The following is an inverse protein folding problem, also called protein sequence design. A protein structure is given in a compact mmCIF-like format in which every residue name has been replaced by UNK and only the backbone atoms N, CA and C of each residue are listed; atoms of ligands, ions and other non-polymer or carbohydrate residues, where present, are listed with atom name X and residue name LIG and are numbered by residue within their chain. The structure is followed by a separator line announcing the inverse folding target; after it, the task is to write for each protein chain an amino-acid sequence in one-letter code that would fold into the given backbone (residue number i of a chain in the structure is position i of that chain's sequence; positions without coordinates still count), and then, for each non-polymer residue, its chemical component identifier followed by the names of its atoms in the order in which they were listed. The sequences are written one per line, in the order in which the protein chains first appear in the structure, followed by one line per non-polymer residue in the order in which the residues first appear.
data_IF_941004838392
#
_entry.id   IF_941004838392
#
_cell.length_a   1.000
_cell.length_b   1.000
_cell.length_c   1.000
_cell.angle_alpha   90.00
_cell.angle_beta   90.00
_cell.angle_gamma   90.00
#
_symmetry.space_group_name_H-M   'P 1'
#
loop_
_entity.id
_entity.type
_entity.pdbx_description
1 polymer ?
#
# COMPACT_ATOMS: atom_id res chain seq x y z
N UNK A 1 9.95 23.13 2.24
CA UNK A 1 8.97 21.64 2.25
C UNK A 1 8.49 21.92 3.65
N UNK A 2 6.98 22.07 3.65
CA UNK A 2 6.09 22.13 4.79
C UNK A 2 6.15 21.07 5.33
N UNK A 3 5.71 20.55 6.24
CA UNK A 3 5.38 19.46 7.90
C UNK A 3 4.41 18.49 7.20
N UNK A 4 3.44 19.30 6.83
CA UNK A 4 1.54 19.01 6.30
C UNK A 4 2.04 17.94 5.39
N UNK A 5 3.11 17.66 4.30
CA UNK A 5 3.12 17.53 3.01
C UNK A 5 3.98 15.95 3.58
N UNK A 6 4.69 16.06 4.59
CA UNK A 6 5.51 14.73 5.26
C UNK A 6 4.35 13.83 5.27
N UNK A 7 3.74 14.50 6.70
CA UNK A 7 2.51 13.48 7.47
C UNK A 7 1.38 12.92 6.49
N UNK A 8 1.03 13.73 5.41
CA UNK A 8 0.12 13.07 4.25
C UNK A 8 0.64 11.58 3.71
N UNK A 9 1.95 11.69 3.43
CA UNK A 9 2.75 10.61 2.83
C UNK A 9 2.76 9.53 3.37
N UNK A 10 2.77 9.86 4.41
CA UNK A 10 3.03 8.53 5.75
C UNK A 10 1.58 8.05 6.27
N UNK A 11 1.02 9.04 6.38
CA UNK A 11 -0.56 8.30 6.18
C UNK A 11 -1.06 7.39 5.42
N UNK A 12 -0.88 7.93 4.06
CA UNK A 12 -0.98 7.13 2.60
C UNK A 12 -0.35 5.53 2.68
N UNK A 13 0.82 5.99 2.72
CA UNK A 13 1.58 4.49 2.91
C UNK A 13 1.39 3.25 3.76
N UNK A 14 0.49 3.80 5.15
CA UNK A 14 0.36 3.60 5.98
C UNK A 14 -1.03 2.61 5.94
N UNK A 15 -1.81 3.10 5.67
CA UNK A 15 -3.24 3.34 5.05
C UNK A 15 -2.79 2.18 3.69
N UNK A 16 -2.19 2.11 3.28
CA UNK A 16 -1.88 1.17 1.67
C UNK A 16 -1.32 0.02 1.99
N UNK A 17 -0.34 0.19 2.95
CA UNK A 17 -0.25 -1.06 3.84
C UNK A 17 -1.31 -1.91 4.44
N UNK A 18 -2.03 -1.53 5.47
CA UNK A 18 -3.31 -1.56 5.61
C UNK A 18 -4.47 -2.73 5.11
N UNK A 19 -4.56 -1.74 3.63
CA UNK A 19 -5.27 -2.36 2.64
C UNK A 19 -4.81 -3.36 2.42
N UNK A 20 -3.55 -3.70 1.49
CA UNK A 20 -2.78 -4.19 0.76
C UNK A 20 -2.82 -6.15 1.99
N UNK A 21 -2.89 -5.79 3.54
CA UNK A 21 -2.78 -7.00 4.17
C UNK A 21 -4.00 -7.15 4.86
N UNK A 22 -5.22 -6.48 4.53
CA UNK A 22 -6.35 -7.05 4.62
C UNK A 22 -7.12 -7.96 3.45
N UNK A 23 -6.22 -7.51 1.91
CA UNK A 23 -6.69 -7.86 1.02
C UNK A 23 -5.93 -9.45 1.03
N UNK A 24 -4.89 -9.45 1.19
CA UNK A 24 -4.10 -10.60 1.59
C UNK A 24 -4.84 -11.52 2.39
N UNK A 25 -5.17 -10.92 3.89
CA UNK A 25 -6.03 -12.28 4.40
C UNK A 25 -7.50 -12.31 4.20
N UNK A 26 -7.76 -11.88 3.37
CA UNK A 26 -9.37 -12.36 2.63
C UNK A 26 -8.97 -13.37 1.70
N UNK A 27 -7.68 -13.81 1.30
CA UNK A 27 -7.42 -14.51 0.07
C UNK A 27 -7.64 -14.15 -1.31
N UNK A 28 -7.02 -12.84 -1.82
CA UNK A 28 -7.13 -11.66 -2.57
C UNK A 28 -5.33 -11.75 -3.11
N UNK A 29 -5.22 -12.37 -3.91
CA UNK A 29 -4.01 -12.39 -4.89
C UNK A 29 -3.31 -11.09 -4.93
N UNK A 30 -2.19 -10.46 -4.66
CA UNK A 30 -1.44 -9.10 -4.96
C UNK A 30 -1.52 -8.60 -6.38
N UNK A 31 -1.58 -9.68 -7.13
CA UNK A 31 -2.36 -8.97 -9.04
C UNK A 31 -3.64 -8.78 -9.09
N UNK A 32 -4.66 -8.55 -8.00
CA UNK A 32 -5.77 -8.25 -7.76
C UNK A 32 -5.59 -6.57 -7.15
N UNK A 33 -5.11 -6.84 -6.52
CA UNK A 33 -4.29 -5.81 -4.98
C UNK A 33 -3.83 -4.72 -5.97
N UNK A 34 -2.78 -4.76 -7.10
CA UNK A 34 -1.82 -4.01 -8.00
C UNK A 34 -2.71 -3.25 -8.85
N UNK A 35 -4.11 -4.23 -9.66
CA UNK A 35 -5.02 -3.22 -10.58
C UNK A 35 -5.44 -2.72 -9.68
N UNK A 36 -6.28 -2.75 -8.06
CA UNK A 36 -6.88 -2.12 -7.35
C UNK A 36 -6.18 -0.50 -7.45
N UNK A 37 -4.91 -0.90 -7.39
CA UNK A 37 -4.21 -0.23 -6.61
C UNK A 37 -3.47 0.86 -7.78
N UNK A 38 -3.40 0.29 -8.85
CA UNK A 38 -2.81 0.66 -9.89
C UNK A 38 -1.37 1.18 -9.91
N UNK A 39 -0.53 0.31 -8.87
CA UNK A 39 0.87 0.19 -8.39
C UNK A 39 0.76 -1.65 -8.77
N UNK A 40 2.40 -1.49 -8.93
CA UNK A 40 3.01 -2.64 -9.33
C UNK A 40 3.45 -3.60 -7.79
N UNK A 41 3.29 -5.02 -8.18
CA UNK A 41 3.17 -5.83 -7.47
C UNK A 41 4.61 -6.02 -6.37
N UNK A 42 5.71 -5.20 -7.60
CA UNK A 42 6.98 -4.97 -6.28
C UNK A 42 6.81 -4.09 -5.88
N UNK A 43 5.93 -3.15 -6.07
CA UNK A 43 6.08 -1.78 -4.94
C UNK A 43 4.72 -2.08 -3.64
N UNK A 44 3.88 -2.91 -3.88
CA UNK A 44 3.06 -3.73 -3.03
C UNK A 44 3.85 -4.45 -1.85
N UNK A 45 4.51 -5.40 -2.58
CA UNK A 45 5.80 -5.90 -1.38
C UNK A 45 6.57 -5.10 -0.98
N UNK A 46 7.17 -3.85 -1.50
CA UNK A 46 8.31 -3.29 -1.00
C UNK A 46 7.46 -2.32 0.28
N UNK A 47 6.32 -2.18 0.01
CA UNK A 47 5.54 -1.37 0.94
C UNK A 47 5.18 -2.58 2.25
N UNK A 48 5.04 -3.75 1.86
CA UNK A 48 4.90 -4.64 3.00
C UNK A 48 5.94 -4.70 3.62
N UNK A 49 6.79 -5.05 2.95
CA UNK A 49 8.49 -5.21 3.86
C UNK A 49 8.84 -3.91 4.47
N UNK A 50 8.35 -2.71 4.24
CA UNK A 50 8.76 -1.32 4.98
C UNK A 50 8.49 -1.20 5.58
#
# INVERSE_FOLDING_TARGET
MSLIYEYAERKEKKALKEFILSFLNSGTPLSEISQKTGKSIKELEEILDS
#
